data_IF_736562715650
#
_entry.id   IF_736562715650
#
_cell.length_a   1.000
_cell.length_b   1.000
_cell.length_c   1.000
_cell.angle_alpha   90.00
_cell.angle_beta   90.00
_cell.angle_gamma   90.00
#
_symmetry.space_group_name_H-M   'P 1'
#
loop_
_entity.id
_entity.type
_entity.pdbx_description
1 polymer ?
#
# COMPACT_ATOMS: atom_id res chain seq x y z
N UNK A 1 11.01 -17.98 -22.75
CA UNK A 1 9.64 -17.68 -22.57
C UNK A 1 9.79 -16.06 -21.24
N UNK A 2 8.91 -14.89 -22.01
CA UNK A 2 8.38 -13.85 -21.18
C UNK A 2 7.59 -13.67 -19.95
N UNK A 3 8.02 -13.75 -19.05
CA UNK A 3 6.91 -13.28 -18.06
C UNK A 3 6.52 -12.62 -17.26
N UNK A 4 5.43 -11.72 -17.02
CA UNK A 4 5.28 -10.76 -16.17
C UNK A 4 4.65 -11.11 -14.73
N UNK A 5 5.37 -10.69 -13.91
CA UNK A 5 5.29 -10.97 -12.48
C UNK A 5 5.15 -9.40 -12.12
N UNK A 6 3.89 -10.09 -11.15
CA UNK A 6 3.37 -8.52 -10.28
C UNK A 6 3.51 -8.86 -8.64
N UNK A 7 4.32 -7.93 -7.55
CA UNK A 7 4.04 -8.50 -6.36
C UNK A 7 4.23 -7.06 -5.72
N UNK A 8 3.30 -7.21 -4.40
CA UNK A 8 4.02 -6.22 -3.59
C UNK A 8 5.22 -6.27 -2.71
N UNK A 9 6.00 -5.21 -3.10
CA UNK A 9 7.54 -5.89 -2.46
C UNK A 9 7.71 -4.67 -1.66
N UNK A 10 6.97 -4.36 -1.02
CA UNK A 10 7.60 -2.92 -0.02
C UNK A 10 6.53 -2.35 0.85
N UNK A 11 6.02 -2.52 1.96
CA UNK A 11 5.05 -1.86 2.39
C UNK A 11 5.27 -1.21 3.84
N UNK A 12 4.76 -0.01 3.87
CA UNK A 12 5.65 1.23 4.91
C UNK A 12 3.89 1.88 5.51
N UNK A 13 4.48 1.43 7.13
CA UNK A 13 3.39 2.56 7.95
C UNK A 13 3.80 3.39 8.31
N UNK A 14 3.37 4.73 8.10
CA UNK A 14 3.70 5.95 8.65
C UNK A 14 2.66 6.54 9.91
N UNK A 15 3.41 7.27 10.54
CA UNK A 15 3.16 7.34 12.10
C UNK A 15 1.20 7.81 11.99
N UNK A 16 0.95 8.57 10.86
CA UNK A 16 -0.44 8.84 11.35
C UNK A 16 -1.56 7.81 11.03
N UNK A 17 -0.35 6.67 10.41
CA UNK A 17 -1.92 5.32 9.91
C UNK A 17 -1.27 5.30 8.78
N UNK A 18 -1.40 6.08 7.58
CA UNK A 18 -1.33 5.77 5.98
C UNK A 18 -0.26 4.89 5.98
N UNK A 19 -0.78 4.11 5.29
CA UNK A 19 -0.34 2.59 4.66
C UNK A 19 0.42 2.58 3.32
N UNK A 20 1.94 3.04 3.05
CA UNK A 20 1.95 2.96 1.94
C UNK A 20 2.99 1.61 1.04
N UNK A 21 1.92 1.86 -0.29
CA UNK A 21 2.17 0.29 -0.79
C UNK A 21 3.14 0.42 -2.11
N UNK A 22 3.85 -0.16 -2.29
CA UNK A 22 4.96 -0.27 -3.48
C UNK A 22 5.00 -1.74 -4.67
N UNK A 23 3.99 -1.42 -5.66
CA UNK A 23 4.16 -2.71 -6.38
C UNK A 23 5.31 -2.60 -7.52
N UNK A 24 5.74 -4.18 -7.47
CA UNK A 24 7.13 -4.14 -8.43
C UNK A 24 6.07 -5.16 -9.73
N UNK A 25 6.41 -4.68 -10.49
CA UNK A 25 6.59 -5.10 -11.99
C UNK A 25 7.63 -5.62 -12.46
N UNK A 26 7.75 -7.47 -12.41
CA UNK A 26 9.36 -7.59 -13.03
C UNK A 26 8.82 -8.36 -14.53
N UNK A 27 9.56 -8.16 -15.40
CA UNK A 27 9.85 -9.07 -16.51
C UNK A 27 10.76 -9.91 -16.08
N UNK A 28 10.19 -11.29 -16.42
CA UNK A 28 11.27 -12.43 -16.88
C UNK A 28 11.45 -13.56 -17.78
N UNK A 29 12.78 -13.74 -18.25
CA UNK A 29 12.83 -14.22 -19.27
C UNK A 29 13.80 -15.55 -18.66
N UNK A 30 13.52 -16.59 -19.02
CA UNK A 30 13.76 -18.10 -18.62
C UNK A 30 14.61 -18.05 -17.09
N UNK A 31 13.45 -17.72 -15.57
CA UNK A 31 13.88 -17.31 -14.76
C UNK A 31 14.72 -16.17 -14.26
N UNK A 32 15.27 -14.98 -15.06
CA UNK A 32 15.96 -14.09 -15.03
C UNK A 32 15.35 -12.71 -15.00
N UNK A 33 15.40 -11.79 -14.36
CA UNK A 33 14.41 -10.65 -14.27
C UNK A 33 15.83 -9.91 -15.56
N UNK A 34 14.54 -9.00 -16.19
CA UNK A 34 15.39 -8.90 -17.62
C UNK A 34 15.09 -6.99 -17.43
N UNK A 35 13.92 -6.83 -16.99
CA UNK A 35 12.91 -5.64 -16.70
C UNK A 35 12.36 -5.38 -15.38
N UNK A 36 12.54 -4.02 -14.89
CA UNK A 36 10.81 -3.67 -14.01
C UNK A 36 10.80 -2.79 -13.54
N UNK A 37 9.64 -1.96 -13.06
CA UNK A 37 9.23 -1.07 -12.67
C UNK A 37 8.27 -1.10 -11.07
N UNK A 38 8.07 0.11 -10.83
CA UNK A 38 7.84 0.33 -9.85
C UNK A 38 6.43 1.62 -9.87
N UNK A 39 5.44 0.97 -8.84
CA UNK A 39 4.24 1.81 -8.84
C UNK A 39 3.62 2.21 -7.24
N UNK A 40 4.11 3.21 -6.88
CA UNK A 40 3.65 3.59 -5.25
C UNK A 40 2.10 3.79 -5.08
N UNK A 41 1.39 3.14 -4.11
CA UNK A 41 -0.12 4.53 -3.89
C UNK A 41 -0.21 3.94 -2.08
N UNK A 42 -1.46 5.26 -1.62
CA UNK A 42 -0.85 4.89 0.12
C UNK A 42 -2.58 4.52 0.17
N UNK A 43 -2.84 4.26 0.70
CA UNK A 43 -3.77 3.66 1.69
C UNK A 43 -4.10 4.10 3.06
N UNK A 44 -4.79 5.68 3.00
CA UNK A 44 -5.17 6.14 4.32
C UNK A 44 -5.89 5.91 5.21
N UNK A 45 -6.18 6.03 6.70
CA UNK A 45 -6.97 5.25 7.42
C UNK A 45 -8.47 6.02 7.01
N UNK A 46 -9.47 4.65 7.34
CA UNK A 46 -10.82 4.87 6.63
C UNK A 46 -11.10 5.06 5.07
N UNK A 47 -9.57 4.50 4.39
CA UNK A 47 -10.21 4.02 2.89
C UNK A 47 -10.25 2.80 2.71
N UNK A 48 -11.31 2.20 1.85
CA UNK A 48 -11.35 0.84 1.71
C UNK A 48 -10.36 -0.07 1.12
N UNK A 49 -10.10 -0.59 1.76
CA UNK A 49 -8.80 -1.71 0.97
C UNK A 49 -9.15 -3.08 0.77
N UNK A 50 -10.21 -3.09 0.78
CA UNK A 50 -11.02 -4.69 -0.02
C UNK A 50 -10.62 -5.51 -1.08
N UNK A 51 -9.74 -4.22 -1.87
CA UNK A 51 -9.29 -4.71 -3.30
C UNK A 51 -7.71 -5.07 -3.02
N UNK A 52 -6.85 -4.68 -1.61
CA UNK A 52 -5.33 -4.56 -1.51
C UNK A 52 -4.82 -6.07 -1.85
N UNK A 53 -3.69 -6.01 -1.70
CA UNK A 53 -3.17 -7.26 -1.52
C UNK A 53 -2.79 -7.98 -0.15
N UNK A 54 -3.31 -9.23 0.28
CA UNK A 54 -3.87 -9.67 1.68
C UNK A 54 -3.05 -9.44 2.78
N UNK A 55 -1.69 -9.07 2.26
CA UNK A 55 -0.71 -8.70 3.64
C UNK A 55 -1.03 -6.81 3.87
N UNK A 56 -1.35 -6.11 2.83
CA UNK A 56 -1.78 -4.88 2.92
C UNK A 56 -3.22 -4.50 3.77
N UNK A 57 -4.00 -5.88 3.55
CA UNK A 57 -5.37 -5.73 3.90
C UNK A 57 -5.43 -6.32 5.46
N UNK A 58 -4.33 -6.73 6.04
CA UNK A 58 -4.08 -7.51 7.44
C UNK A 58 -3.36 -6.17 8.20
N UNK A 59 -2.61 -5.59 7.30
CA UNK A 59 -1.58 -4.13 8.29
C UNK A 59 -2.61 -3.41 8.62
N UNK A 60 -4.00 -2.36 6.97
CA UNK A 60 -4.45 -1.60 7.46
C UNK A 60 -5.55 -2.22 8.75
N UNK A 61 -6.08 -3.58 8.50
CA UNK A 61 -6.81 -3.69 9.49
C UNK A 61 -6.22 -3.55 11.01
N UNK A 62 -4.59 -3.96 11.43
CA UNK A 62 -4.44 -3.90 12.56
C UNK A 62 -4.18 -2.30 12.71
N UNK A 63 -4.01 -1.83 11.69
CA UNK A 63 -3.31 -0.29 11.91
C UNK A 63 -4.73 0.97 11.58
N UNK A 64 -5.85 0.58 10.96
CA UNK A 64 -6.77 1.09 10.81
C UNK A 64 -7.36 1.33 11.94
N UNK A 65 -7.66 0.86 13.53
CA UNK A 65 -8.31 1.29 14.10
C UNK A 65 -9.62 2.60 13.81
N UNK A 66 -10.40 2.16 14.97
CA UNK A 66 -11.76 3.73 14.92
C UNK A 66 -10.43 4.82 15.48
N UNK A 67 -9.93 4.78 16.23
CA UNK A 67 -9.14 6.03 17.12
C UNK A 67 -8.00 6.42 15.93
N UNK A 68 -7.52 5.18 15.12
CA UNK A 68 -6.54 5.98 14.16
C UNK A 68 -7.10 6.91 13.23
N UNK A 69 -8.22 6.33 12.71
CA UNK A 69 -9.61 6.96 11.76
C UNK A 69 -9.93 7.87 12.37
N UNK A 70 -10.17 8.34 13.06
CA UNK A 70 -10.55 9.67 13.91
C UNK A 70 -9.66 10.39 14.02
N UNK A 71 -8.33 10.08 14.78
CA UNK A 71 -7.14 10.97 14.34
C UNK A 71 -6.87 11.33 13.31
N UNK A 72 -7.00 10.76 12.19
CA UNK A 72 -6.22 10.79 10.39
C UNK A 72 -7.29 12.03 10.60
N UNK A 73 -8.80 11.77 10.56
CA UNK A 73 -9.94 12.47 9.55
C UNK A 73 -10.14 14.19 10.73
N UNK A 74 -9.79 13.92 11.55
CA UNK A 74 -9.45 15.19 12.75
C UNK A 74 -8.45 16.19 12.35
N UNK A 75 -7.19 15.38 11.81
CA UNK A 75 -6.13 16.30 11.67
C UNK A 75 -6.10 16.55 9.89
N UNK A 76 -7.39 16.26 9.08
CA UNK A 76 -7.09 16.24 7.92
C UNK A 76 -8.47 17.69 8.00
N UNK A 77 -9.42 17.83 8.74
CA UNK A 77 -10.20 18.88 9.43
C UNK A 77 -9.31 19.84 9.40
N UNK A 78 -8.32 19.76 10.16
CA UNK A 78 -7.53 20.79 10.89
C UNK A 78 -6.63 21.94 9.73
N UNK A 79 -6.18 20.59 8.75
CA UNK A 79 -5.49 21.18 7.43
C UNK A 79 -6.28 21.77 6.34
N UNK A 80 -7.59 20.83 6.52
CA UNK A 80 -8.40 21.66 5.17
C UNK A 80 -9.11 22.94 5.15
N UNK A 81 -8.43 23.76 5.37
CA UNK A 81 -8.98 25.07 5.47
C UNK A 81 -9.00 25.84 4.12
#
# INVERSE_FOLDING_TARGET
>A
MLEKVISVDLIEVVENGCVQVRTKTAIMEDGKQISGSFHRHVVAPGDDYSGEDARVKAICAATHTAAVVAAYKAAQAAQGV
#
